data_IF_348305148421
#
_entry.id   IF_348305148421
#
_cell.length_a   1.000
_cell.length_b   1.000
_cell.length_c   1.000
_cell.angle_alpha   90.00
_cell.angle_beta   90.00
_cell.angle_gamma   90.00
#
_symmetry.space_group_name_H-M   'P 1'
#
loop_
_entity.id
_entity.type
_entity.pdbx_description
1 polymer ?
#
# COMPACT_ATOMS: atom_id res chain seq x y z
N UNK A 1 58.52 6.22 -3.66
CA UNK A 1 57.97 5.17 -3.99
C UNK A 1 56.51 5.31 -3.81
N UNK A 2 56.14 5.13 -5.55
CA UNK A 2 55.52 3.77 -6.17
C UNK A 2 54.13 3.64 -5.69
N UNK A 3 53.14 3.71 -6.09
CA UNK A 3 52.99 3.18 -7.40
C UNK A 3 51.66 1.68 -6.90
N UNK A 4 50.86 1.62 -7.50
CA UNK A 4 49.60 2.32 -8.90
C UNK A 4 47.81 1.90 -8.05
N UNK A 5 47.16 1.40 -9.11
CA UNK A 5 46.84 1.58 -10.50
C UNK A 5 45.62 1.70 -11.06
N UNK A 6 44.98 2.39 -11.95
CA UNK A 6 43.87 2.88 -12.91
C UNK A 6 43.05 1.89 -12.65
N UNK A 7 41.39 2.53 -13.29
CA UNK A 7 40.88 2.44 -14.26
C UNK A 7 39.27 3.35 -13.62
N UNK A 8 38.86 4.30 -14.04
CA UNK A 8 38.46 4.83 -15.75
C UNK A 8 36.86 4.34 -16.66
N UNK A 9 36.37 4.81 -16.96
CA UNK A 9 35.43 5.08 -17.98
C UNK A 9 34.82 6.43 -17.76
N UNK A 10 34.07 7.01 -18.81
CA UNK A 10 33.86 7.92 -19.03
C UNK A 10 32.45 8.22 -20.06
N UNK A 11 30.98 8.67 -19.77
CA UNK A 11 30.46 8.85 -21.05
C UNK A 11 29.76 10.14 -21.37
N UNK A 12 29.33 10.14 -22.88
CA UNK A 12 29.77 11.79 -23.29
C UNK A 12 28.74 12.31 -23.36
N UNK A 13 28.45 13.78 -22.93
CA UNK A 13 27.54 15.05 -23.36
C UNK A 13 27.69 15.09 -25.26
N UNK A 14 26.58 14.78 -25.48
CA UNK A 14 25.96 15.45 -27.10
C UNK A 14 24.86 15.23 -27.05
N UNK A 15 23.69 15.89 -27.74
CA UNK A 15 23.97 17.37 -28.29
C UNK A 15 22.25 17.66 -27.74
N UNK A 16 22.43 19.13 -27.91
CA UNK A 16 21.17 19.96 -28.47
C UNK A 16 21.67 21.73 -29.04
N UNK A 17 21.91 21.70 -30.13
CA UNK A 17 22.35 23.24 -29.86
C UNK A 17 21.84 24.54 -31.06
N UNK A 18 21.06 25.45 -30.36
CA UNK A 18 20.74 26.70 -30.38
C UNK A 18 19.70 27.10 -31.16
N UNK A 19 18.66 27.43 -30.96
CA UNK A 19 17.94 28.60 -31.10
C UNK A 19 18.36 29.70 -30.52
N UNK A 20 18.79 30.74 -31.04
CA UNK A 20 18.85 32.14 -30.71
C UNK A 20 17.38 33.25 -31.51
N UNK A 21 16.89 33.65 -30.46
CA UNK A 21 15.88 34.94 -30.95
C UNK A 21 15.61 35.59 -29.63
N UNK A 22 15.61 37.42 -30.21
CA UNK A 22 15.83 38.36 -29.16
C UNK A 22 14.14 38.84 -28.61
N UNK A 23 14.35 39.95 -28.06
CA UNK A 23 13.84 41.01 -27.64
C UNK A 23 12.04 40.80 -26.56
N UNK A 24 13.16 41.56 -24.83
CA UNK A 24 12.10 42.24 -24.25
C UNK A 24 11.08 41.59 -23.38
N UNK A 25 11.46 40.91 -22.30
CA UNK A 25 10.67 40.44 -21.11
C UNK A 25 11.80 41.26 -20.02
N UNK A 26 10.45 42.03 -18.78
CA UNK A 26 11.27 42.13 -17.86
C UNK A 26 12.09 41.40 -16.49
N UNK A 27 13.05 42.02 -16.47
CA UNK A 27 14.25 41.39 -14.94
C UNK A 27 13.63 41.18 -14.05
N UNK A 28 13.17 39.93 -13.76
CA UNK A 28 12.39 39.00 -12.55
C UNK A 28 14.06 38.23 -12.56
N UNK A 29 14.70 38.76 -11.79
CA UNK A 29 16.01 38.24 -11.21
C UNK A 29 16.19 36.88 -10.90
N UNK A 30 16.63 36.08 -11.42
CA UNK A 30 17.30 34.47 -11.84
C UNK A 30 17.96 34.55 -10.37
N UNK A 31 17.22 34.65 -9.16
CA UNK A 31 17.68 33.08 -8.57
C UNK A 31 17.79 31.82 -8.85
N UNK A 32 19.04 30.68 -8.73
CA UNK A 32 18.45 29.85 -9.57
C UNK A 32 17.55 28.54 -8.93
N UNK A 33 16.42 28.62 -10.32
CA UNK A 33 15.34 27.91 -9.22
C UNK A 33 15.90 26.66 -9.21
N UNK A 34 15.06 26.08 -8.64
CA UNK A 34 14.65 24.18 -8.82
C UNK A 34 14.11 23.98 -9.69
N UNK A 35 15.01 23.75 -11.22
CA UNK A 35 14.12 23.05 -11.82
C UNK A 35 13.24 21.78 -12.04
N UNK A 36 12.03 21.56 -12.50
CA UNK A 36 11.22 20.49 -12.85
C UNK A 36 12.33 19.15 -12.85
N UNK A 37 13.39 19.20 -13.97
CA UNK A 37 13.86 17.79 -13.87
C UNK A 37 15.12 17.70 -12.44
N UNK A 38 14.72 18.65 -11.67
CA UNK A 38 15.69 17.92 -10.48
C UNK A 38 14.73 17.35 -9.11
N UNK A 39 13.16 18.39 -9.54
CA UNK A 39 12.25 17.50 -8.61
C UNK A 39 12.29 16.32 -9.13
N UNK A 40 11.89 15.92 -10.31
CA UNK A 40 11.49 14.85 -11.14
C UNK A 40 12.71 13.91 -10.55
N UNK A 41 13.59 14.49 -10.76
CA UNK A 41 15.13 13.69 -10.39
C UNK A 41 14.98 12.88 -9.22
N UNK A 42 15.07 13.37 -8.35
CA UNK A 42 14.77 13.23 -6.87
C UNK A 42 13.22 12.34 -6.46
N UNK A 43 12.48 12.42 -7.33
CA UNK A 43 11.02 11.37 -6.99
C UNK A 43 11.58 9.94 -7.51
N UNK A 44 12.06 10.22 -9.13
CA UNK A 44 11.79 9.42 -9.74
C UNK A 44 13.07 8.27 -9.24
N UNK A 45 14.11 8.77 -8.05
CA UNK A 45 15.11 8.36 -7.49
C UNK A 45 15.06 7.40 -6.23
N UNK A 46 13.57 7.35 -5.84
CA UNK A 46 13.11 6.39 -4.52
C UNK A 46 12.80 7.67 -3.91
N UNK A 47 13.91 8.12 -3.53
CA UNK A 47 13.75 9.60 -2.23
C UNK A 47 12.23 9.85 -1.23
N UNK A 48 11.41 9.56 -2.00
CA UNK A 48 10.05 9.96 -1.91
C UNK A 48 8.63 9.10 -1.79
N UNK A 49 9.25 7.66 -2.33
CA UNK A 49 8.46 6.64 -2.90
C UNK A 49 6.88 6.26 -1.47
N UNK A 50 7.27 6.62 -0.43
CA UNK A 50 6.90 6.49 0.52
C UNK A 50 7.37 6.04 2.03
N UNK A 51 8.42 5.35 1.48
CA UNK A 51 9.48 4.56 2.62
C UNK A 51 10.20 5.59 3.02
N UNK A 52 11.10 6.68 2.61
CA UNK A 52 12.33 7.56 2.81
C UNK A 52 11.24 8.77 3.31
N UNK A 53 11.01 9.18 4.41
CA UNK A 53 11.04 10.74 5.00
C UNK A 53 11.91 11.72 5.46
N UNK A 54 12.79 12.12 3.78
CA UNK A 54 13.74 13.08 4.29
C UNK A 54 13.21 14.10 4.57
N UNK A 55 13.56 14.71 5.97
CA UNK A 55 13.76 16.12 6.18
C UNK A 55 15.10 16.89 6.37
N UNK A 56 15.46 17.53 5.24
CA UNK A 56 16.80 17.96 5.21
C UNK A 56 17.15 19.72 5.37
N UNK A 57 17.78 20.26 6.29
CA UNK A 57 17.84 21.57 6.02
C UNK A 57 19.07 21.72 5.70
N UNK A 58 19.35 23.08 4.44
CA UNK A 58 21.11 23.09 4.29
C UNK A 58 20.45 24.66 3.56
N UNK A 59 21.55 25.76 3.73
CA UNK A 59 21.42 26.19 2.70
C UNK A 59 20.48 27.50 2.28
N UNK A 60 19.76 28.02 2.99
CA UNK A 60 18.31 28.30 2.64
C UNK A 60 17.31 27.53 2.09
N UNK A 61 17.09 26.20 2.33
CA UNK A 61 16.18 25.14 1.64
C UNK A 61 15.79 24.36 2.65
N UNK A 62 14.65 23.90 3.19
CA UNK A 62 14.20 22.81 3.14
C UNK A 62 13.61 21.92 2.45
N UNK A 63 14.29 20.48 2.38
CA UNK A 63 13.43 19.31 1.36
C UNK A 63 12.57 18.61 2.31
N UNK A 64 11.29 18.25 1.67
CA UNK A 64 10.64 17.23 2.47
C UNK A 64 10.28 15.91 1.45
N UNK A 65 9.92 15.14 1.89
CA UNK A 65 9.64 13.40 1.16
C UNK A 65 8.55 12.86 2.22
N UNK A 66 7.65 12.03 1.69
CA UNK A 66 7.10 10.88 2.51
C UNK A 66 5.54 12.00 3.05
N UNK A 67 4.91 11.69 3.91
CA UNK A 67 4.00 12.02 4.81
C UNK A 67 4.02 13.47 4.61
N UNK A 68 4.96 13.89 5.03
CA UNK A 68 5.02 15.57 5.43
C UNK A 68 4.74 16.53 3.66
N UNK A 69 5.62 15.50 3.00
CA UNK A 69 5.23 16.39 1.64
C UNK A 69 4.37 16.41 0.91
N UNK A 70 3.52 15.21 1.09
CA UNK A 70 2.28 14.80 0.77
C UNK A 70 1.25 15.85 0.99
N UNK A 71 1.51 15.99 2.93
CA UNK A 71 0.31 16.89 3.17
C UNK A 71 0.53 17.96 2.82
N UNK A 72 2.19 18.91 2.53
CA UNK A 72 2.37 20.32 2.08
C UNK A 72 1.67 20.19 0.89
N UNK A 73 1.69 19.33 -0.20
CA UNK A 73 1.23 19.45 -1.34
C UNK A 73 -0.23 19.81 -0.92
N UNK A 74 -0.89 18.75 -0.32
CA UNK A 74 -2.77 18.90 -0.55
C UNK A 74 -3.46 20.44 0.44
N UNK A 75 -2.32 21.22 1.08
CA UNK A 75 -2.47 22.22 1.29
C UNK A 75 -2.38 23.07 0.32
N UNK A 76 -1.24 23.22 -0.45
CA UNK A 76 -1.02 23.51 -1.57
C UNK A 76 -2.20 23.68 -2.60
N UNK A 77 -2.64 22.59 -2.84
CA UNK A 77 -3.58 22.54 -3.80
C UNK A 77 -5.24 23.04 -3.61
N UNK A 78 -5.14 23.36 -2.51
CA UNK A 78 -6.55 23.96 -1.54
C UNK A 78 -6.23 25.07 -1.51
N UNK A 79 -5.01 25.69 -1.09
CA UNK A 79 -5.10 27.13 -0.94
C UNK A 79 -4.67 28.02 -2.78
N UNK A 80 -5.25 26.49 -3.83
CA UNK A 80 -5.06 26.98 -5.19
C UNK A 80 -3.96 27.62 -5.94
N UNK A 81 -2.73 26.67 -5.26
CA UNK A 81 -1.52 26.74 -6.43
C UNK A 81 -1.36 26.41 -7.54
N UNK A 82 -0.60 27.21 -8.58
CA UNK A 82 -0.58 26.62 -9.75
C UNK A 82 -0.05 25.36 -10.16
N UNK A 83 -1.10 24.83 -10.99
CA UNK A 83 -0.76 23.39 -11.33
C UNK A 83 -0.02 22.72 -12.96
N UNK A 84 1.08 22.20 -13.47
CA UNK A 84 1.51 21.91 -14.04
C UNK A 84 1.51 20.65 -14.01
N UNK A 85 1.98 19.93 -15.65
CA UNK A 85 2.37 18.31 -15.52
C UNK A 85 3.01 18.54 -16.61
N UNK A 86 3.83 17.54 -16.14
CA UNK A 86 5.29 17.19 -16.88
C UNK A 86 5.84 15.62 -16.91
N UNK A 87 5.57 14.89 -17.94
CA UNK A 87 5.88 13.41 -18.01
C UNK A 87 5.14 12.10 -16.99
N UNK A 88 3.90 12.92 -16.79
CA UNK A 88 2.74 12.27 -15.69
C UNK A 88 3.35 12.59 -14.27
N UNK A 89 4.34 13.58 -13.87
CA UNK A 89 4.16 14.06 -12.62
C UNK A 89 3.36 15.15 -12.17
N UNK A 90 2.73 15.74 -11.40
CA UNK A 90 1.84 16.61 -10.94
C UNK A 90 2.48 17.41 -10.49
N UNK A 91 2.75 18.78 -10.63
CA UNK A 91 3.70 20.16 -10.21
C UNK A 91 2.99 20.41 -9.71
N UNK A 92 3.08 21.43 -8.24
CA UNK A 92 2.60 22.43 -7.67
C UNK A 92 3.31 23.64 -7.36
N UNK A 93 3.57 24.71 -7.83
CA UNK A 93 4.02 26.15 -7.55
C UNK A 93 3.46 27.15 -6.83
N UNK A 94 4.37 27.23 -5.81
CA UNK A 94 4.27 28.45 -4.76
C UNK A 94 5.11 29.16 -4.55
N UNK A 95 5.02 30.41 -4.09
CA UNK A 95 5.64 31.75 -4.35
C UNK A 95 7.68 31.29 -3.89
N UNK A 96 7.81 30.34 -2.80
CA UNK A 96 8.95 29.78 -2.88
C UNK A 96 8.67 28.52 -2.04
N UNK A 97 7.72 27.76 -2.81
CA UNK A 97 7.69 26.63 -2.31
C UNK A 97 7.27 25.30 -3.85
N UNK A 98 7.74 24.34 -4.27
CA UNK A 98 7.48 23.48 -5.23
C UNK A 98 7.42 22.76 -4.53
N UNK A 99 6.42 21.54 -4.88
CA UNK A 99 5.69 20.39 -4.35
C UNK A 99 5.75 19.30 -5.93
N UNK A 100 6.05 17.92 -5.84
CA UNK A 100 5.81 17.42 -7.29
C UNK A 100 5.26 15.67 -6.81
N UNK A 101 4.43 15.24 -7.26
CA UNK A 101 3.94 13.75 -6.83
C UNK A 101 3.56 13.23 -8.60
N UNK A 102 3.38 11.90 -8.07
CA UNK A 102 3.22 10.61 -9.05
C UNK A 102 1.71 9.84 -8.59
N UNK A 103 1.40 10.52 -7.58
CA UNK A 103 0.49 9.77 -6.66
C UNK A 103 0.60 8.30 -5.82
N UNK A 104 1.95 7.90 -5.55
CA UNK A 104 2.57 7.17 -4.99
C UNK A 104 3.32 8.00 -3.59
N UNK A 105 4.52 8.55 -4.67
CA UNK A 105 5.34 9.39 -3.76
C UNK A 105 4.98 10.73 -3.35
N UNK A 106 5.81 11.79 -2.76
CA UNK A 106 5.25 13.22 -2.78
C UNK A 106 6.90 13.76 -2.34
N UNK A 107 7.15 14.93 -3.08
CA UNK A 107 8.85 15.48 -2.71
C UNK A 107 8.43 16.89 -2.81
N UNK A 108 8.66 17.75 -1.92
CA UNK A 108 8.35 19.44 -1.93
C UNK A 108 10.04 20.11 -1.46
N UNK A 109 9.83 20.92 -1.81
CA UNK A 109 10.84 21.91 -1.44
C UNK A 109 9.85 23.27 -1.06
N UNK A 110 11.27 24.13 -0.24
CA UNK A 110 10.49 25.31 0.70
C UNK A 110 12.03 26.09 0.67
N UNK A 111 11.85 27.15 0.09
CA UNK A 111 13.13 28.21 0.13
C UNK A 111 12.91 29.48 0.94
N UNK A 112 13.56 29.79 2.28
CA UNK A 112 13.71 30.74 3.22
C UNK A 112 14.91 30.78 4.07
N UNK A 113 15.03 31.74 4.81
CA UNK A 113 16.12 31.83 6.07
C UNK A 113 15.79 30.30 6.87
N UNK A 114 17.00 29.43 6.56
CA UNK A 114 16.76 28.03 6.96
C UNK A 114 17.59 28.09 8.31
N UNK A 115 17.08 27.96 9.66
CA UNK A 115 17.12 27.77 10.79
C UNK A 115 16.94 26.78 11.67
N UNK A 116 17.73 26.02 12.11
CA UNK A 116 17.90 24.16 11.99
C UNK A 116 18.88 24.27 13.35
N UNK A 117 18.46 25.19 14.62
CA UNK A 117 18.86 25.22 16.05
C UNK A 117 17.31 24.66 16.46
N UNK A 118 17.42 24.28 17.72
CA UNK A 118 16.11 23.56 18.44
C UNK A 118 15.55 24.61 19.46
N UNK A 119 15.32 25.61 18.91
CA UNK A 119 14.47 26.63 19.61
C UNK A 119 12.69 26.27 19.29
N UNK A 120 11.99 26.01 20.53
CA UNK A 120 10.55 25.69 20.52
C UNK A 120 10.47 24.05 19.98
N UNK A 121 11.76 23.18 19.73
CA UNK A 121 11.46 22.01 19.27
C UNK A 121 10.54 21.54 17.30
N UNK A 122 11.57 22.26 17.07
CA UNK A 122 11.50 21.87 15.42
C UNK A 122 12.58 21.28 14.75
N UNK A 123 12.38 20.03 14.26
CA UNK A 123 13.62 19.23 13.40
C UNK A 123 14.05 20.17 12.74
N UNK A 124 12.84 20.98 11.67
CA UNK A 124 13.38 21.86 10.44
C UNK A 124 12.39 23.50 10.77
N UNK A 125 13.53 24.31 10.79
CA UNK A 125 12.99 25.57 10.71
C UNK A 125 12.71 26.34 9.78
N UNK A 126 12.35 27.18 8.81
CA UNK A 126 12.40 28.25 8.31
C UNK A 126 11.63 29.95 9.12
N UNK A 127 12.68 30.76 8.74
CA UNK A 127 12.38 32.27 9.67
C UNK A 127 11.88 33.13 8.38
N UNK A 128 11.29 34.05 9.07
CA UNK A 128 10.99 35.80 8.37
C UNK A 128 10.80 36.39 8.60
N UNK A 129 11.14 37.91 8.84
CA UNK A 129 11.00 39.01 9.65
C UNK A 129 9.64 39.90 8.42
N UNK A 130 9.02 38.99 6.96
CA UNK A 130 8.76 40.20 6.17
C UNK A 130 7.67 38.73 6.09
N UNK A 131 6.03 39.92 5.42
CA UNK A 131 5.30 39.19 5.43
C UNK A 131 5.23 38.30 3.65
N UNK A 132 6.39 38.17 3.10
CA UNK A 132 6.38 37.63 1.63
C UNK A 132 7.60 36.36 2.47
N UNK A 133 7.99 36.17 3.34
CA UNK A 133 8.36 35.08 3.36
C UNK A 133 8.03 33.46 3.13
N UNK A 134 8.72 32.35 3.07
CA UNK A 134 8.13 31.46 3.14
C UNK A 134 7.36 30.82 4.15
N UNK A 135 7.75 31.30 5.49
CA UNK A 135 7.02 30.97 6.79
C UNK A 135 6.10 32.43 6.57
N UNK A 136 5.77 32.81 6.47
CA UNK A 136 4.63 33.86 6.44
C UNK A 136 3.63 33.32 5.19
N UNK A 137 3.97 32.69 3.99
CA UNK A 137 3.32 31.99 3.04
C UNK A 137 2.68 30.86 3.88
N UNK A 138 3.37 29.89 4.54
CA UNK A 138 3.22 28.91 5.56
C UNK A 138 2.11 28.94 6.30
N UNK A 139 2.45 30.00 7.52
CA UNK A 139 1.64 30.80 8.06
C UNK A 139 0.35 30.68 7.83
N UNK A 140 0.20 31.64 6.76
CA UNK A 140 -1.32 32.00 5.79
C UNK A 140 -2.14 30.84 5.50
N UNK A 141 -1.63 29.86 5.11
CA UNK A 141 -1.90 28.73 4.62
C UNK A 141 -2.44 27.42 5.61
N UNK A 142 -1.82 27.80 6.82
CA UNK A 142 -2.07 26.86 7.82
C UNK A 142 -3.55 27.42 8.39
N UNK A 143 -3.17 28.90 8.34
CA UNK A 143 -4.30 29.23 9.03
C UNK A 143 -5.94 29.31 7.95
N UNK A 144 -5.53 29.77 7.20
CA UNK A 144 -6.59 29.03 5.76
C UNK A 144 -7.13 28.10 6.40
N UNK A 145 -6.51 26.96 6.72
CA UNK A 145 -7.10 25.87 6.51
C UNK A 145 -7.74 25.28 8.05
N UNK A 146 -7.47 25.95 9.01
CA UNK A 146 -7.54 26.01 10.01
C UNK A 146 -8.40 26.48 10.85
N UNK A 147 -9.18 27.85 10.32
CA UNK A 147 -9.70 28.71 10.01
C UNK A 147 -9.25 29.77 11.75
N UNK A 148 -7.81 29.19 12.24
CA UNK A 148 -7.25 29.93 12.71
C UNK A 148 -6.65 31.60 12.52
N UNK A 149 -6.80 32.15 13.97
CA UNK A 149 -6.19 33.84 13.63
C UNK A 149 -4.92 33.53 14.99
N UNK A 150 -4.88 32.58 15.70
CA UNK A 150 -3.82 32.55 16.42
C UNK A 150 -2.13 33.01 16.65
N UNK A 151 -1.50 33.20 17.34
CA UNK A 151 -0.11 33.53 17.12
C UNK A 151 0.57 32.02 16.93
N UNK A 152 0.37 31.05 17.61
CA UNK A 152 0.82 29.79 17.35
C UNK A 152 -0.32 29.13 16.63
N UNK A 153 0.14 28.31 15.08
CA UNK A 153 -0.98 27.58 14.58
C UNK A 153 -0.32 25.91 14.34
N UNK A 154 -0.81 25.09 14.30
CA UNK A 154 -0.28 23.39 14.62
C UNK A 154 -1.24 23.21 13.46
N UNK A 155 -0.69 21.84 12.10
CA UNK A 155 -1.46 20.92 11.85
C UNK A 155 -0.78 19.74 11.88
N UNK A 156 -0.98 18.29 11.83
CA UNK A 156 -0.22 17.05 11.40
C UNK A 156 1.47 17.99 10.78
N UNK A 157 2.25 17.22 11.55
CA UNK A 157 3.50 17.56 10.33
C UNK A 157 4.04 19.15 11.09
N UNK A 158 3.38 20.25 10.41
CA UNK A 158 3.67 21.28 10.90
C UNK A 158 3.03 22.63 11.86
N UNK A 159 3.81 23.34 12.68
CA UNK A 159 3.81 24.30 13.49
C UNK A 159 4.29 26.08 12.83
N UNK A 160 3.24 26.63 12.93
CA UNK A 160 3.94 28.27 13.02
C UNK A 160 3.76 28.93 14.12
N UNK A 161 4.75 30.06 14.14
CA UNK A 161 4.79 30.35 15.53
C UNK A 161 5.15 32.23 15.48
N UNK A 162 3.98 32.96 15.38
CA UNK A 162 4.86 34.98 15.16
C UNK A 162 4.76 35.19 15.93
N UNK A 163 6.03 35.33 16.53
CA UNK A 163 6.67 35.84 17.67
C UNK A 163 8.11 36.59 17.23
N UNK A 164 8.21 38.52 17.15
CA UNK A 164 9.73 38.99 16.86
C UNK A 164 9.33 39.00 15.02
N UNK A 165 8.98 38.20 14.71
CA UNK A 165 8.94 37.52 12.80
C UNK A 165 8.29 36.55 12.95
N UNK A 166 8.20 35.76 11.77
CA UNK A 166 7.41 34.29 11.41
C UNK A 166 8.27 33.18 11.35
N UNK A 167 7.82 32.33 12.46
CA UNK A 167 8.99 30.61 12.85
C UNK A 167 8.22 30.25 11.99
N UNK A 168 8.18 29.03 11.02
CA UNK A 168 7.51 28.06 10.46
C UNK A 168 8.46 26.79 10.16
N UNK A 169 8.02 25.13 10.78
CA UNK A 169 8.81 24.29 10.83
C UNK A 169 8.37 22.92 10.88
N UNK A 170 8.48 21.73 10.89
CA UNK A 170 8.50 20.60 10.86
C UNK A 170 8.42 20.25 12.94
N UNK A 171 7.86 19.98 13.66
CA UNK A 171 8.07 19.47 14.72
C UNK A 171 8.59 18.01 14.77
N UNK A 172 9.33 17.92 15.96
CA UNK A 172 10.07 16.70 16.39
C UNK A 172 9.30 15.39 15.99
N UNK A 173 9.01 14.80 14.88
CA UNK A 173 8.41 13.44 14.85
C UNK A 173 8.63 12.38 15.86
N UNK A 174 7.24 11.25 15.61
CA UNK A 174 8.16 9.95 16.32
C UNK A 174 8.13 8.93 15.23
N UNK A 175 8.66 8.04 15.56
CA UNK A 175 9.38 6.79 15.28
C UNK A 175 8.42 5.77 14.53
N UNK A 176 8.06 5.81 13.65
CA UNK A 176 6.85 4.26 14.09
C UNK A 176 7.90 3.21 13.14
N UNK A 177 8.62 2.47 14.27
CA UNK A 177 9.57 0.75 13.40
C UNK A 177 8.41 -0.26 13.01
N UNK A 178 9.01 -1.25 12.04
CA UNK A 178 7.89 -1.80 11.09
C UNK A 178 8.44 -2.91 10.92
N UNK A 179 8.23 -4.28 11.46
CA UNK A 179 8.45 -5.59 10.83
C UNK A 179 7.68 -6.46 10.23
N UNK A 180 7.57 -6.91 9.04
CA UNK A 180 6.88 -8.15 8.62
C UNK A 180 7.36 -9.02 8.27
N UNK A 181 6.56 -10.47 8.67
CA UNK A 181 7.14 -12.05 8.58
C UNK A 181 5.67 -11.94 7.58
N UNK A 182 6.17 -12.93 6.36
CA UNK A 182 5.25 -13.61 5.41
C UNK A 182 4.17 -12.65 4.58
N UNK A 183 4.72 -11.16 4.79
CA UNK A 183 3.59 -10.38 4.10
C UNK A 183 3.82 -10.43 2.34
N UNK A 184 2.56 -10.85 1.85
CA UNK A 184 2.66 -11.11 0.28
C UNK A 184 3.22 -9.45 -1.00
N UNK A 185 3.28 -9.81 -2.06
CA UNK A 185 3.59 -9.28 -3.09
C UNK A 185 2.02 -9.13 -3.46
N UNK A 186 1.75 -7.51 -3.76
CA UNK A 186 0.00 -7.25 -4.25
C UNK A 186 0.36 -6.83 -5.31
N UNK A 187 1.37 -7.32 -6.21
CA UNK A 187 1.30 -6.78 -7.68
C UNK A 187 1.83 -5.34 -8.30
N UNK A 188 1.84 -4.97 -9.33
CA UNK A 188 1.84 -3.92 -9.55
C UNK A 188 0.79 -2.88 -9.65
N UNK A 189 -0.57 -3.62 -10.24
CA UNK A 189 -1.26 -2.54 -9.54
C UNK A 189 -1.81 -2.13 -8.01
N UNK A 190 -1.14 -2.38 -6.81
CA UNK A 190 -1.65 -2.28 -5.51
C UNK A 190 -0.48 -1.79 -4.90
N UNK A 191 -0.52 -1.37 -3.80
CA UNK A 191 0.82 -0.64 -2.59
C UNK A 191 -0.12 -1.19 -1.28
N UNK A 192 0.97 -1.38 -0.43
CA UNK A 192 0.35 -1.64 1.16
C UNK A 192 0.24 -0.03 1.49
N UNK A 193 -1.19 0.37 1.77
CA UNK A 193 -1.24 1.54 3.10
C UNK A 193 -1.05 1.46 4.48
N UNK A 194 0.04 2.38 5.23
CA UNK A 194 -0.31 1.92 6.69
C UNK A 194 -1.30 3.20 6.91
N UNK A 195 -1.92 3.20 7.81
CA UNK A 195 -2.61 4.00 8.85
C UNK A 195 -2.70 3.64 10.42
N UNK A 196 -2.63 5.22 10.87
CA UNK A 196 -2.14 4.99 12.47
C UNK A 196 -3.79 5.88 13.13
N UNK A 197 -4.01 5.42 14.02
CA UNK A 197 -5.62 5.50 14.44
C UNK A 197 -5.47 6.65 15.65
N UNK A 198 -6.26 7.66 15.45
CA UNK A 198 -6.53 8.27 16.58
C UNK A 198 -7.72 8.79 16.71
N UNK A 199 -8.10 10.00 16.69
CA UNK A 199 -9.55 10.31 16.62
C UNK A 199 -10.09 10.17 15.08
N UNK A 200 -9.66 8.84 14.10
CA UNK A 200 -9.80 8.86 13.22
C UNK A 200 -8.68 8.20 12.21
N UNK A 201 -8.54 7.97 11.26
CA UNK A 201 -7.65 7.18 10.42
C UNK A 201 -6.79 8.31 10.03
N UNK A 202 -5.44 8.14 10.25
CA UNK A 202 -4.17 8.88 9.36
C UNK A 202 -3.14 8.02 8.86
N UNK A 203 -3.33 8.30 6.84
CA UNK A 203 -2.19 7.28 6.65
C UNK A 203 -0.92 7.79 6.73
N UNK A 204 0.42 7.10 7.12
CA UNK A 204 1.25 6.76 7.49
C UNK A 204 2.62 6.75 6.29
N UNK A 205 2.34 5.63 5.35
CA UNK A 205 3.05 5.81 4.59
C UNK A 205 2.67 4.97 3.28
N UNK A 206 2.67 4.91 2.31
CA UNK A 206 2.45 3.76 0.72
C UNK A 206 3.86 3.22 0.67
N UNK A 207 3.69 1.58 0.27
CA UNK A 207 5.07 0.75 -0.02
C UNK A 207 4.72 -0.34 -0.63
N UNK A 208 5.67 -0.46 -1.45
CA UNK A 208 5.23 -1.88 -2.34
C UNK A 208 5.49 -3.44 -1.46
N UNK A 209 6.47 -3.96 -1.14
CA UNK A 209 6.52 -4.94 -0.10
C UNK A 209 8.29 -4.86 0.64
N UNK A 210 8.02 -4.98 1.78
CA UNK A 210 9.45 -5.10 2.32
C UNK A 210 9.05 -6.27 4.04
N UNK A 211 10.50 -6.43 4.50
CA UNK A 211 10.65 -7.42 5.89
C UNK A 211 10.32 -6.29 7.01
N UNK A 212 10.98 -4.68 6.79
CA UNK A 212 11.00 -4.16 7.93
C UNK A 212 11.10 -2.36 6.84
N UNK A 213 10.95 -1.36 7.91
CA UNK A 213 10.24 0.32 7.94
C UNK A 213 10.65 0.76 9.16
N UNK A 214 11.40 1.72 8.99
CA UNK A 214 11.12 2.86 9.95
C UNK A 214 10.52 4.02 9.24
N UNK A 215 9.09 4.22 9.71
CA UNK A 215 8.19 5.51 9.29
C UNK A 215 8.54 6.32 10.37
N UNK A 216 8.16 7.73 9.91
CA UNK A 216 7.76 8.66 11.07
C UNK A 216 6.41 8.94 10.93
N UNK A 217 5.71 9.75 12.13
CA UNK A 217 4.37 10.17 12.02
C UNK A 217 4.34 11.58 12.74
N UNK A 218 3.46 12.22 13.14
CA UNK A 218 3.61 13.92 12.96
C UNK A 218 3.54 13.74 15.13
N UNK A 219 3.90 14.16 15.71
CA UNK A 219 4.14 14.70 17.32
C UNK A 219 2.94 14.38 17.38
N UNK A 220 1.69 15.01 17.00
CA UNK A 220 -0.24 15.07 17.26
C UNK A 220 -0.07 13.42 17.59
N UNK A 221 0.20 12.53 16.88
CA UNK A 221 -0.33 11.31 16.77
C UNK A 221 0.80 10.27 17.99
N UNK A 222 1.50 10.92 18.91
CA UNK A 222 1.65 10.33 19.65
C UNK A 222 0.44 9.34 20.94
N UNK A 223 -0.46 9.50 20.86
CA UNK A 223 -1.39 9.08 21.66
C UNK A 223 -2.23 7.95 20.82
N UNK A 224 -1.97 7.55 19.49
CA UNK A 224 -2.42 6.76 18.94
C UNK A 224 -2.43 5.23 19.17
N UNK A 225 -3.99 5.13 19.21
CA UNK A 225 -4.66 3.36 19.83
C UNK A 225 -4.29 2.18 19.07
N UNK A 226 -4.16 2.28 17.47
CA UNK A 226 -4.07 1.34 16.72
C UNK A 226 -3.26 1.75 15.42
N UNK A 227 -2.53 0.72 14.83
CA UNK A 227 -2.30 0.42 13.61
C UNK A 227 -2.50 -0.46 12.42
N UNK A 228 -3.38 -0.27 11.34
CA UNK A 228 -3.92 -1.00 10.44
C UNK A 228 -2.74 -1.09 9.20
N UNK A 229 -2.49 -2.43 8.53
CA UNK A 229 -2.34 -2.22 6.91
C UNK A 229 -3.38 -2.57 5.89
N UNK A 230 -3.67 -2.07 4.65
CA UNK A 230 -4.34 -2.21 4.34
C UNK A 230 -3.95 -2.15 2.70
N UNK A 231 -4.85 -3.17 1.59
CA UNK A 231 -3.98 -3.31 0.69
C UNK A 231 -4.76 -2.12 -0.25
N UNK A 232 -4.24 -0.89 -1.15
CA UNK A 232 -4.38 -0.17 -1.72
C UNK A 232 -4.49 0.11 -3.51
N UNK A 233 -4.96 0.83 -4.29
CA UNK A 233 -4.65 1.31 -5.57
C UNK A 233 -3.51 1.89 -5.66
N UNK A 234 -2.91 1.54 -5.97
CA UNK A 234 -1.46 2.62 -6.80
C UNK A 234 -1.91 3.57 -7.19
N UNK A 235 -2.88 4.03 -8.25
CA UNK A 235 -2.94 4.91 -8.77
C UNK A 235 -4.54 5.30 -8.63
N UNK A 236 -4.84 6.29 -8.72
CA UNK A 236 -6.60 7.14 -8.79
C UNK A 236 -6.80 6.53 -7.16
N UNK A 237 -6.30 6.37 -6.48
CA UNK A 237 -6.59 5.89 -5.02
C UNK A 237 -8.08 6.76 -4.69
N UNK A 238 -9.17 5.89 -4.83
CA UNK A 238 -10.26 6.89 -4.31
C UNK A 238 -10.55 6.73 -2.72
N UNK A 239 -11.05 8.27 -2.35
CA UNK A 239 -11.15 8.18 -0.73
C UNK A 239 -13.15 7.21 -0.37
N UNK A 240 -13.06 6.95 0.09
CA UNK A 240 -12.16 6.29 1.44
C UNK A 240 -11.25 5.21 0.97
N UNK A 241 -10.29 4.90 1.66
CA UNK A 241 -9.70 3.61 1.53
C UNK A 241 -9.80 2.09 1.49
N UNK A 242 -9.86 1.50 1.02
CA UNK A 242 -10.29 -0.16 0.76
C UNK A 242 -10.77 -0.75 2.47
N UNK A 243 -11.44 -1.28 1.83
CA UNK A 243 -11.66 -2.76 3.10
C UNK A 243 -10.81 -3.73 3.47
N UNK A 244 -9.36 -3.99 2.66
CA UNK A 244 -8.84 -4.63 2.34
C UNK A 244 -7.52 -4.97 3.42
N UNK A 245 -8.14 -4.93 4.55
CA UNK A 245 -7.43 -4.38 5.95
C UNK A 245 -6.43 -5.98 5.99
N UNK A 246 -5.28 -6.02 5.75
CA UNK A 246 -4.38 -7.65 6.04
C UNK A 246 -4.10 -7.83 7.50
N UNK A 247 -3.60 -6.72 8.06
CA UNK A 247 -2.60 -6.88 9.49
C UNK A 247 -2.99 -5.74 10.04
N UNK A 248 -3.34 -5.16 11.66
CA UNK A 248 -3.39 -4.62 12.74
C UNK A 248 -2.76 -4.63 13.70
N UNK A 249 -2.28 -3.95 14.46
CA UNK A 249 -2.00 -4.04 16.16
C UNK A 249 -2.86 -2.71 16.58
N UNK A 250 -3.36 -2.79 18.24
CA UNK A 250 -4.00 -2.12 19.14
C UNK A 250 -1.97 -1.35 19.71
N UNK A 251 -2.15 -0.35 19.90
CA UNK A 251 -0.90 -0.02 20.08
C UNK A 251 -0.40 0.64 21.42
N UNK A 252 0.52 0.52 21.78
CA UNK A 252 1.28 0.75 23.22
C UNK A 252 2.48 1.64 23.06
N UNK A 253 2.57 3.15 23.69
CA UNK A 253 3.78 3.88 23.16
C UNK A 253 5.20 3.08 23.79
N UNK A 254 5.93 3.29 23.30
CA UNK A 254 7.45 2.82 23.11
C UNK A 254 7.43 0.88 23.64
N UNK A 255 6.64 0.66 23.02
CA UNK A 255 6.28 -0.89 23.22
C UNK A 255 6.15 -1.56 21.70
N UNK A 256 6.75 -2.77 21.90
CA UNK A 256 6.22 -3.39 20.61
C UNK A 256 5.29 -4.18 21.00
N UNK A 257 4.55 -3.97 19.73
CA UNK A 257 3.26 -4.45 19.60
C UNK A 257 2.90 -4.74 18.34
N UNK A 258 2.05 -6.58 18.45
CA UNK A 258 1.78 -7.98 17.51
C UNK A 258 1.03 -7.31 16.65
N UNK A 259 1.04 -6.89 15.09
CA UNK A 259 0.86 -7.18 14.02
C UNK A 259 0.02 -8.53 13.57
N UNK A 260 -1.14 -8.30 13.38
CA UNK A 260 -1.92 -10.03 13.26
C UNK A 260 -2.67 -9.95 12.12
N UNK A 261 -3.39 -11.18 11.29
CA UNK A 261 -4.34 -10.68 10.85
C UNK A 261 -5.81 -10.94 11.29
N UNK A 262 -5.59 -11.54 12.92
CA UNK A 262 -6.59 -12.05 14.06
C UNK A 262 -7.52 -10.83 14.32
N UNK A 263 -6.53 -9.66 14.38
CA UNK A 263 -6.80 -8.25 15.21
C UNK A 263 -8.44 -7.50 14.59
N UNK A 264 -8.91 -6.86 15.13
CA UNK A 264 -10.69 -7.12 14.65
C UNK A 264 -10.79 -5.99 13.83
N UNK A 265 -9.68 -5.58 13.31
CA UNK A 265 -9.16 -4.06 11.92
C UNK A 265 -8.35 -4.71 11.14
N UNK A 266 -8.47 -6.00 11.05
CA UNK A 266 -7.76 -6.46 9.99
C UNK A 266 -9.13 -7.46 9.41
N UNK A 267 -8.26 -9.28 8.74
CA UNK A 267 -9.12 -10.37 8.41
C UNK A 267 -9.99 -10.71 9.59
N UNK A 268 -9.46 -10.12 11.05
CA UNK A 268 -10.68 -10.94 12.47
C UNK A 268 -10.82 -12.14 12.43
N UNK A 269 -9.76 -13.07 11.56
CA UNK A 269 -9.19 -14.10 12.32
C UNK A 269 -7.70 -14.97 11.74
N UNK A 270 -7.64 -15.97 12.36
CA UNK A 270 -6.34 -16.32 12.45
C UNK A 270 -6.01 -17.28 11.71
N UNK A 271 -7.36 -18.20 11.10
CA UNK A 271 -7.93 -19.37 10.63
C UNK A 271 -7.54 -20.69 10.94
N UNK A 272 -6.86 -20.42 12.76
CA UNK A 272 -6.46 -22.31 13.42
C UNK A 272 -7.90 -22.59 12.87
N UNK A 273 -9.55 -22.42 13.29
CA UNK A 273 -10.02 -23.46 12.43
C UNK A 273 -10.65 -24.24 11.43
N UNK A 274 -10.51 -23.13 10.51
CA UNK A 274 -10.48 -23.66 9.15
C UNK A 274 -9.77 -25.02 8.85
N UNK A 275 -11.26 -25.85 8.32
CA UNK A 275 -11.05 -27.06 7.43
C UNK A 275 -11.83 -27.78 6.59
N UNK A 276 -11.53 -27.81 5.36
CA UNK A 276 -12.04 -28.41 4.18
C UNK A 276 -11.93 -30.22 3.91
N UNK A 277 -12.65 -30.67 3.17
CA UNK A 277 -12.92 -31.28 2.38
C UNK A 277 -13.58 -31.74 1.05
N UNK A 278 -12.63 -32.63 -0.33
CA UNK A 278 -13.31 -32.34 -0.95
C UNK A 278 -14.00 -33.91 -1.51
N UNK A 279 -14.82 -33.98 -2.42
CA UNK A 279 -14.61 -35.25 -3.63
C UNK A 279 -14.02 -35.10 -4.94
N UNK A 280 -13.72 -36.00 -5.83
CA UNK A 280 -13.93 -35.96 -7.21
C UNK A 280 -14.84 -36.52 -7.98
N UNK A 281 -15.11 -35.59 -8.73
CA UNK A 281 -16.90 -35.99 -9.48
C UNK A 281 -16.98 -35.25 -10.20
N UNK A 282 -17.92 -35.46 -11.35
CA UNK A 282 -18.22 -34.62 -12.35
C UNK A 282 -19.55 -34.56 -12.38
N UNK A 283 -20.45 -34.03 -11.57
CA UNK A 283 -21.84 -34.09 -11.76
C UNK A 283 -22.60 -33.44 -12.84
N UNK A 284 -21.92 -32.43 -13.83
CA UNK A 284 -22.21 -31.85 -15.14
C UNK A 284 -22.42 -32.82 -16.28
N UNK A 285 -22.21 -33.94 -15.91
CA UNK A 285 -22.26 -34.81 -16.51
C UNK A 285 -22.87 -36.17 -16.20
N UNK A 286 -23.26 -37.09 -17.07
CA UNK A 286 -23.94 -38.21 -16.66
C UNK A 286 -22.89 -39.77 -16.47
N UNK A 287 -21.94 -39.28 -16.86
CA UNK A 287 -20.48 -40.41 -17.27
C UNK A 287 -19.82 -40.61 -15.52
N UNK A 288 -19.38 -42.04 -15.45
CA UNK A 288 -18.78 -42.35 -13.79
C UNK A 288 -16.80 -42.24 -13.94
N UNK A 289 -17.07 -42.17 -15.30
CA UNK A 289 -15.53 -42.85 -15.50
C UNK A 289 -14.59 -41.20 -15.54
N UNK A 290 -14.92 -40.11 -15.51
CA UNK A 290 -14.13 -39.01 -15.65
C UNK A 290 -14.28 -38.18 -14.30
N UNK A 291 -14.72 -38.68 -12.99
CA UNK A 291 -14.55 -38.19 -11.69
C UNK A 291 -13.48 -37.15 -11.62
N UNK A 292 -12.56 -37.85 -12.43
CA UNK A 292 -11.35 -36.79 -12.05
C UNK A 292 -10.98 -35.97 -12.72
N UNK A 293 -12.11 -35.56 -13.47
CA UNK A 293 -12.18 -33.85 -13.98
C UNK A 293 -12.85 -33.04 -13.39
N UNK A 294 -13.49 -33.28 -11.93
CA UNK A 294 -13.91 -32.24 -11.61
C UNK A 294 -13.60 -32.36 -9.47
N UNK A 295 -13.89 -31.19 -9.15
CA UNK A 295 -13.81 -31.04 -7.77
C UNK A 295 -14.91 -30.45 -7.15
N UNK A 296 -14.95 -31.36 -5.83
CA UNK A 296 -16.25 -30.54 -5.60
C UNK A 296 -15.83 -30.14 -3.87
N UNK A 297 -16.31 -29.30 -2.59
CA UNK A 297 -16.10 -29.09 -1.88
C UNK A 297 -17.60 -30.07 -1.81
N UNK A 298 -18.15 -30.60 -1.16
CA UNK A 298 -19.07 -31.81 -0.62
C UNK A 298 -19.26 -33.10 -0.06
N UNK A 299 -19.75 -32.78 1.14
CA UNK A 299 -19.91 -34.13 2.47
C UNK A 299 -20.25 -34.79 1.95
N UNK A 300 -20.24 -36.45 2.01
CA UNK A 300 -21.08 -37.45 1.42
C UNK A 300 -21.97 -37.59 2.96
N UNK A 301 -22.91 -37.31 2.46
CA UNK A 301 -24.39 -37.75 3.83
C UNK A 301 -24.34 -36.54 4.85
N UNK A 302 -22.92 -35.76 4.64
CA UNK A 302 -22.91 -34.35 5.54
C UNK A 302 -23.66 -33.14 5.89
N UNK A 303 -23.53 -32.27 6.58
CA UNK A 303 -24.15 -30.75 5.71
C UNK A 303 -22.96 -29.86 4.95
N UNK A 304 -21.95 -30.37 5.96
CA UNK A 304 -20.70 -29.22 5.65
C UNK A 304 -19.15 -29.94 5.57
N UNK A 305 -18.86 -29.30 3.90
CA UNK A 305 -17.60 -29.85 3.89
C UNK A 305 -16.25 -28.54 3.98
N UNK A 306 -16.92 -27.45 4.41
CA UNK A 306 -15.87 -26.52 4.45
C UNK A 306 -16.19 -25.47 5.66
N UNK A 307 -15.39 -25.86 6.54
CA UNK A 307 -15.40 -25.14 8.05
C UNK A 307 -14.83 -23.90 7.81
N UNK A 308 -15.43 -22.83 7.64
CA UNK A 308 -14.55 -21.58 7.21
C UNK A 308 -15.05 -20.22 8.32
N UNK A 309 -14.01 -19.40 8.92
CA UNK A 309 -14.62 -18.14 9.38
C UNK A 309 -14.85 -17.29 8.43
N UNK A 310 -16.05 -16.23 9.61
CA UNK A 310 -16.43 -15.44 8.16
C UNK A 310 -15.48 -14.50 7.89
N UNK A 311 -15.43 -13.70 6.91
CA UNK A 311 -14.50 -12.90 6.14
C UNK A 311 -15.27 -11.80 6.13
N UNK A 312 -14.51 -10.27 6.23
CA UNK A 312 -15.05 -9.09 6.15
C UNK A 312 -15.30 -8.27 4.70
N UNK A 313 -15.69 -7.30 4.53
CA UNK A 313 -15.50 -6.79 3.39
C UNK A 313 -13.66 -6.35 3.07
N UNK A 314 -13.65 -6.39 1.75
CA UNK A 314 -12.71 -6.50 1.20
C UNK A 314 -11.77 -7.81 0.90
N UNK A 315 -12.37 -8.50 1.28
CA UNK A 315 -11.83 -10.27 1.41
C UNK A 315 -13.21 -10.87 0.87
N UNK A 316 -12.90 -12.27 0.27
CA UNK A 316 -13.17 -12.80 -0.56
C UNK A 316 -12.81 -14.72 -0.47
N UNK A 317 -13.27 -15.86 -0.25
CA UNK A 317 -12.74 -16.97 -0.61
C UNK A 317 -12.41 -17.14 -2.07
N UNK A 318 -11.14 -18.01 -2.28
CA UNK A 318 -11.58 -18.58 -4.16
C UNK A 318 -10.36 -19.86 -3.84
N UNK A 319 -11.50 -21.17 -4.81
CA UNK A 319 -10.98 -22.31 -4.82
C UNK A 319 -10.00 -22.13 -5.97
N UNK A 320 -9.34 -23.06 -5.66
CA UNK A 320 -7.76 -23.19 -6.74
C UNK A 320 -7.49 -24.76 -7.59
N UNK A 321 -7.51 -25.03 -8.23
CA UNK A 321 -6.71 -26.31 -8.55
C UNK A 321 -5.69 -25.99 -9.38
N UNK A 322 -4.26 -26.60 -9.07
CA UNK A 322 -3.01 -26.33 -9.46
C UNK A 322 -2.53 -27.75 -9.61
N UNK A 323 -1.68 -27.40 -11.32
CA UNK A 323 -1.53 -28.56 -12.17
C UNK A 323 -0.01 -28.29 -12.39
N UNK A 324 0.44 -28.58 -13.41
CA UNK A 324 1.72 -28.42 -14.40
C UNK A 324 1.75 -27.49 -15.68
N UNK A 325 -0.05 -27.41 -15.63
CA UNK A 325 -0.31 -26.80 -16.45
C UNK A 325 -0.80 -24.95 -15.85
N UNK A 326 -0.41 -24.53 -14.58
CA UNK A 326 -0.74 -23.80 -14.09
C UNK A 326 -2.11 -23.85 -12.88
N UNK A 327 -2.48 -22.62 -12.27
CA UNK A 327 -3.39 -22.77 -12.16
C UNK A 327 -4.61 -22.68 -12.00
N UNK A 328 -5.82 -22.84 -12.04
CA UNK A 328 -7.20 -22.65 -12.11
C UNK A 328 -8.04 -22.39 -11.27
N UNK A 329 -9.15 -21.47 -11.82
CA UNK A 329 -9.83 -21.32 -10.52
C UNK A 329 -10.56 -21.84 -10.52
N UNK A 330 -11.76 -22.03 -8.97
CA UNK A 330 -13.09 -23.37 -9.05
C UNK A 330 -14.06 -22.49 -8.33
N UNK A 331 -14.01 -21.07 -8.81
CA UNK A 331 -14.85 -19.77 -8.55
C UNK A 331 -14.70 -19.14 -7.04
N UNK A 332 -15.09 -18.12 -7.21
CA UNK A 332 -15.30 -17.28 -5.77
C UNK A 332 -16.26 -17.24 -4.94
N UNK A 333 -16.76 -17.42 -3.20
CA UNK A 333 -17.44 -17.58 -2.71
C UNK A 333 -17.32 -17.22 -1.32
N UNK A 334 -18.35 -16.49 -0.50
CA UNK A 334 -18.75 -16.63 0.99
C UNK A 334 -19.37 -17.13 1.85
N UNK A 335 -19.20 -18.54 1.56
CA UNK A 335 -19.89 -19.49 2.19
C UNK A 335 -19.49 -20.68 1.75
N UNK A 336 -19.03 -21.65 2.41
CA UNK A 336 -19.26 -23.11 1.57
C UNK A 336 -20.45 -24.04 2.19
N UNK A 337 -21.67 -23.43 1.85
CA UNK A 337 -23.07 -23.70 2.16
C UNK A 337 -23.76 -22.93 1.17
N UNK A 338 -23.22 -22.43 0.01
CA UNK A 338 -23.83 -21.43 -1.21
C UNK A 338 -22.95 -21.96 -2.35
N UNK A 339 -23.92 -21.68 -3.59
CA UNK A 339 -22.84 -21.89 -4.84
C UNK A 339 -21.58 -20.33 -4.54
N UNK A 340 -20.25 -20.94 -5.58
CA UNK A 340 -19.75 -19.60 -5.61
C UNK A 340 -20.18 -19.27 -7.34
N UNK A 341 -18.97 -18.37 -7.76
CA UNK A 341 -19.23 -17.30 -8.50
C UNK A 341 -19.64 -17.75 -9.77
N UNK A 342 -19.68 -18.76 -10.43
CA UNK A 342 -19.55 -19.54 -11.58
C UNK A 342 -20.00 -21.08 -12.04
N UNK A 343 -20.93 -21.50 -10.52
CA UNK A 343 -21.03 -22.79 -10.57
C UNK A 343 -20.42 -24.25 -10.96
N UNK A 344 -21.00 -25.11 -11.48
CA UNK A 344 -19.85 -25.87 -12.55
C UNK A 344 -18.77 -25.36 -13.27
N UNK A 345 -18.10 -24.21 -13.98
CA UNK A 345 -17.45 -23.44 -13.86
C UNK A 345 -17.46 -23.41 -15.85
N UNK A 346 -16.69 -22.60 -16.15
CA UNK A 346 -16.88 -22.42 -17.78
C UNK A 346 -16.69 -23.57 -18.81
N UNK A 347 -16.07 -24.95 -18.21
CA UNK A 347 -15.28 -26.05 -18.60
C UNK A 347 -16.35 -27.28 -18.33
N UNK A 348 -17.80 -26.98 -18.02
CA UNK A 348 -18.37 -27.88 -17.29
C UNK A 348 -19.00 -28.94 -18.65
N UNK A 349 -19.55 -30.03 -18.34
CA UNK A 349 -20.54 -30.65 -19.36
C UNK A 349 -22.21 -29.62 -19.38
N UNK A 350 -23.38 -30.38 -19.46
CA UNK A 350 -24.69 -29.88 -19.75
C UNK A 350 -25.73 -30.17 -18.95
N UNK A 351 -25.26 -30.60 -17.52
CA UNK A 351 -25.82 -31.14 -16.57
C UNK A 351 -25.50 -29.48 -15.31
N UNK A 352 -26.61 -29.30 -14.49
CA UNK A 352 -26.07 -28.46 -13.14
C UNK A 352 -25.13 -29.05 -12.02
N UNK A 353 -24.22 -28.68 -12.10
CA UNK A 353 -23.45 -28.45 -10.43
C UNK A 353 -24.08 -28.51 -9.29
N UNK A 354 -23.71 -29.19 -7.86
CA UNK A 354 -24.14 -28.81 -6.84
C UNK A 354 -24.27 -27.14 -6.68
N UNK A 355 -25.29 -26.80 -5.91
CA UNK A 355 -25.54 -25.60 -4.99
C UNK A 355 -24.37 -25.69 -3.78
N UNK A 356 -22.91 -25.80 -4.05
CA UNK A 356 -21.62 -25.79 -3.61
C UNK A 356 -20.34 -25.19 -4.00
N UNK A 357 -19.79 -25.02 -3.62
CA UNK A 357 -18.02 -25.00 -4.30
C UNK A 357 -17.63 -25.50 -4.71
N UNK A 358 -17.21 -25.77 -5.98
CA UNK A 358 -16.55 -26.80 -7.09
C UNK A 358 -16.71 -26.34 -8.41
N UNK A 359 -15.83 -27.22 -9.68
CA UNK A 359 -16.07 -26.97 -10.83
C UNK A 359 -15.50 -28.18 -11.67
N UNK A 360 -16.18 -28.23 -12.21
CA UNK A 360 -16.00 -29.49 -13.46
C UNK A 360 -15.00 -28.88 -15.09
N UNK A 361 -13.89 -30.01 -15.09
CA UNK A 361 -13.29 -29.48 -16.66
C UNK A 361 -13.39 -30.46 -17.71
N UNK A 362 -14.34 -30.57 -18.02
CA UNK A 362 -14.61 -31.33 -19.32
C UNK A 362 -13.62 -30.87 -20.61
N UNK A 363 -14.07 -29.61 -20.69
CA UNK A 363 -13.42 -29.00 -21.65
C UNK A 363 -13.05 -27.70 -22.08
N UNK A 364 -11.20 -28.47 -22.41
CA UNK A 364 -10.52 -29.73 -22.51
C UNK A 364 -10.83 -30.17 -21.33
N UNK A 365 -10.62 -31.49 -21.43
CA UNK A 365 -10.41 -32.71 -20.36
C UNK A 365 -9.38 -32.00 -19.45
N UNK A 366 -8.92 -31.73 -18.31
CA UNK A 366 -7.89 -31.73 -17.13
C UNK A 366 -8.34 -32.64 -16.10
N UNK A 367 -7.44 -33.43 -15.71
CA UNK A 367 -7.18 -34.90 -14.74
C UNK A 367 -6.41 -33.95 -13.44
N UNK A 368 -6.84 -33.86 -12.52
CA UNK A 368 -6.27 -33.02 -11.39
C UNK A 368 -5.82 -33.98 -10.33
N UNK A 369 -5.75 -35.53 -10.81
CA UNK A 369 -4.67 -36.53 -9.99
C UNK A 369 -3.22 -35.91 -10.10
N UNK A 370 -2.65 -36.06 -8.80
CA UNK A 370 -1.03 -35.42 -8.92
C UNK A 370 -1.12 -33.91 -9.02
N UNK A 371 -2.31 -33.00 -9.20
CA UNK A 371 -2.29 -31.54 -9.06
C UNK A 371 -2.45 -31.31 -7.30
N UNK A 372 -3.14 -30.20 -7.47
CA UNK A 372 -2.92 -29.60 -6.10
C UNK A 372 -5.01 -29.04 -5.66
N UNK A 373 -4.97 -29.58 -4.59
CA UNK A 373 -6.81 -28.20 -4.12
C UNK A 373 -5.78 -27.43 -3.37
N UNK A 374 -6.49 -25.79 -3.53
CA UNK A 374 -6.30 -24.83 -2.23
C UNK A 374 -7.54 -24.25 -2.40
N UNK A 375 -7.40 -23.74 -1.20
CA UNK A 375 -8.69 -22.54 -0.76
C UNK A 375 -7.48 -21.10 -0.17
N UNK A 376 -7.99 -20.34 -0.85
CA UNK A 376 -7.32 -18.79 -0.59
C UNK A 376 -8.16 -17.68 -0.05
N UNK A 377 -7.70 -16.90 0.23
CA UNK A 377 -8.41 -16.00 0.95
C UNK A 377 -7.63 -14.69 -0.14
N UNK A 378 -8.79 -14.00 -0.79
CA UNK A 378 -8.52 -13.17 -2.20
C UNK A 378 -8.76 -11.76 -1.65
N UNK A 379 -8.49 -10.94 -2.50
CA UNK A 379 -8.39 -9.23 -2.01
C UNK A 379 -9.99 -9.26 -3.16
N UNK A 380 -10.57 -8.06 -2.27
CA UNK A 380 -12.14 -7.97 -3.16
C UNK A 380 -12.12 -6.18 -3.54
N UNK A 381 -11.45 -5.65 -4.49
CA UNK A 381 -10.94 -6.31 -6.16
C UNK A 381 -10.17 -6.88 -5.94
N UNK A 382 -9.64 -8.18 -6.47
CA UNK A 382 -8.36 -8.93 -6.86
C UNK A 382 -8.36 -8.84 -8.67
N UNK A 383 -7.16 -8.33 -9.00
CA UNK A 383 -7.28 -8.14 -10.17
C UNK A 383 -6.33 -9.41 -10.63
N UNK A 384 -5.32 -10.62 -9.96
CA UNK A 384 -4.19 -11.51 -10.10
C UNK A 384 -5.08 -12.90 -11.03
N UNK A 385 -4.28 -13.37 -12.11
CA UNK A 385 -4.55 -14.56 -12.18
C UNK A 385 -3.90 -15.71 -11.47
N UNK A 386 -3.16 -15.72 -10.65
CA UNK A 386 -2.75 -16.93 -9.74
C UNK A 386 -3.10 -16.66 -7.83
N UNK A 387 -3.43 -17.98 -7.15
CA UNK A 387 -3.83 -17.71 -5.80
C UNK A 387 -2.85 -16.80 -4.84
N UNK A 388 -3.51 -15.88 -3.86
CA UNK A 388 -3.01 -15.34 -3.57
C UNK A 388 -2.25 -15.69 -2.13
N UNK A 389 -1.51 -14.91 -1.44
CA UNK A 389 -0.45 -15.70 -0.66
C UNK A 389 -1.14 -16.79 0.47
N UNK A 390 -2.31 -15.97 0.86
CA UNK A 390 -2.86 -16.56 2.09
C UNK A 390 -4.03 -17.82 1.97
N UNK A 391 -3.15 -18.53 1.88
CA UNK A 391 -4.08 -20.04 1.92
C UNK A 391 -4.08 -20.61 3.20
N UNK A 392 -5.50 -20.76 3.67
CA UNK A 392 -5.39 -21.23 4.79
C UNK A 392 -5.56 -22.84 4.54
N UNK A 393 -5.83 -23.39 3.51
CA UNK A 393 -6.07 -24.98 3.42
C UNK A 393 -5.25 -24.94 1.84
N UNK A 394 -4.68 -26.12 1.92
CA UNK A 394 -4.06 -26.93 0.46
C UNK A 394 -3.61 -28.56 1.10
N UNK A 395 -4.67 -29.31 -0.01
CA UNK A 395 -4.09 -30.55 -0.60
C UNK A 395 -2.93 -29.95 -1.37
N UNK A 396 -1.70 -31.29 -1.20
CA UNK A 396 -0.47 -31.07 -1.98
C UNK A 396 -0.20 -32.32 -2.94
N UNK A 397 -0.87 -33.07 -3.24
CA UNK A 397 -1.32 -34.53 -4.36
C UNK A 397 -2.66 -35.19 -3.94
N UNK A 398 -3.46 -34.12 -4.84
CA UNK A 398 -4.68 -35.04 -5.12
C UNK A 398 -4.61 -36.36 -5.74
N UNK A 399 -4.86 -37.44 -4.67
CA UNK A 399 -4.93 -38.79 -5.07
C UNK A 399 -6.51 -39.03 -5.82
N UNK A 400 -6.13 -40.22 -6.80
CA UNK A 400 -7.58 -40.77 -7.87
C UNK A 400 -8.39 -41.53 -6.61
N UNK A 401 -9.51 -40.77 -5.72
CA UNK A 401 -10.17 -41.62 -4.91
C UNK A 401 -11.91 -41.90 -5.32
N UNK A 402 -12.70 -42.61 -5.99
CA UNK A 402 -13.91 -42.52 -6.47
C UNK A 402 -14.81 -42.25 -5.43
N UNK A 403 -15.73 -41.34 -5.82
CA UNK A 403 -16.74 -41.05 -4.96
C UNK A 403 -18.13 -42.14 -3.89
N UNK A 404 -17.89 -42.11 -2.84
CA UNK A 404 -18.42 -40.82 -1.86
C UNK A 404 -17.19 -40.91 -0.97
N UNK A 405 -15.40 -41.21 -1.44
CA UNK A 405 -14.69 -41.45 -1.07
C UNK A 405 -14.34 -39.81 -0.60
N UNK A 406 -13.78 -38.98 0.46
CA UNK A 406 -13.50 -37.71 0.66
C UNK A 406 -11.91 -38.00 0.91
N UNK A 407 -11.57 -36.35 0.36
CA UNK A 407 -9.97 -36.06 0.22
C UNK A 407 -10.00 -34.49 1.48
N UNK A 408 -8.60 -34.55 2.20
CA UNK A 408 -8.86 -33.19 3.28
C UNK A 408 -7.91 -32.57 2.83
N UNK A 409 -7.95 -31.19 3.18
CA UNK A 409 -7.13 -30.68 3.11
C UNK A 409 -6.82 -29.96 4.56
N UNK A 410 -5.22 -29.79 4.02
CA UNK A 410 -4.17 -29.66 5.54
C UNK A 410 -4.36 -28.28 5.47
N UNK A 411 -4.68 -27.94 6.78
CA UNK A 411 -4.40 -26.51 7.93
C UNK A 411 -2.93 -25.44 7.55
N UNK A 412 -2.93 -24.42 6.48
CA UNK A 412 -1.78 -24.13 6.78
C UNK A 412 -1.71 -22.98 7.34
N UNK A 413 -2.64 -22.10 8.11
CA UNK A 413 -2.94 -21.49 9.09
C UNK A 413 -1.21 -20.44 9.53
N UNK A 414 -0.25 -21.31 10.15
CA UNK A 414 0.98 -20.94 10.50
C UNK A 414 1.69 -20.06 9.26
N UNK A 415 1.67 -19.88 7.91
CA UNK A 415 1.80 -19.19 7.07
C UNK A 415 1.27 -17.92 6.65
N UNK A 416 0.07 -17.58 7.93
CA UNK A 416 -0.44 -16.22 7.69
C UNK A 416 0.51 -15.01 8.13
N UNK A 417 0.46 -13.73 7.27
CA UNK A 417 0.95 -12.51 7.28
C UNK A 417 1.04 -12.09 8.83
N UNK A 418 2.35 -11.71 9.25
CA UNK A 418 2.14 -11.36 11.15
C UNK A 418 3.26 -9.77 10.69
N UNK A 419 3.53 -9.35 12.00
CA UNK A 419 5.20 -8.89 12.11
C UNK A 419 4.77 -7.83 13.86
N UNK A 420 5.36 -6.89 14.05
CA UNK A 420 5.61 -6.50 15.44
C UNK A 420 5.29 -4.55 14.52
N UNK A 421 5.14 -3.46 15.41
CA UNK A 421 4.59 -2.26 15.43
C UNK A 421 5.78 -1.50 16.64
N UNK A 422 6.53 -0.80 16.74
CA UNK A 422 6.73 0.49 17.59
C UNK A 422 6.72 1.73 17.18
N UNK A 423 5.57 2.29 18.38
CA UNK A 423 5.43 3.87 18.13
C UNK A 423 6.25 4.32 19.38
N UNK A 424 7.77 5.01 18.78
CA UNK A 424 8.76 6.00 19.46
C UNK A 424 8.66 7.12 19.60
#
# INVERSE_FOLDING_TARGET
MNRTLIHALAVSTSLLTGCAGTDDAPDVGADEDTSDDQLITQLAAGKADGTDEIISASNNRIQLAGAPARQLYVLMDADGAQVTTIAGYRILHGRRTACITDGIGTYCDLRGQTDSEAEDGFAAGLHGNTTTSASSYLLRLLRTKTGSTASTVSVPWFRCVRQGGVWCGIEEPRALELTFDKLPSVGPDFVYEGWIILDGATTTSRFATTTALTQYVPASLAAATAYVLTIEPRRNDPAPASGTHIVAAALTHGSPSALTTEHAAAIGTDFATAAAQYILATPSTASMTDNNLGVWFVAPGGPEALMLPTLPLGWIYEGWVVNASGPVTTGRFRSGMGADSDGAGPTAGPLAGPPRPGQDFIMPPRDLVGGRVVITVEPEPDTAAAPFAIRPLVDLEVTALAPPATQMLDNTHAERPSGTVVLN
#
